data_IF_769183688744
#
_entry.id   IF_769183688744
#
_cell.length_a   1.000
_cell.length_b   1.000
_cell.length_c   1.000
_cell.angle_alpha   90.00
_cell.angle_beta   90.00
_cell.angle_gamma   90.00
#
_symmetry.space_group_name_H-M   'P 1'
#
loop_
_entity.id
_entity.type
_entity.pdbx_description
1 polymer ?
#
# COMPACT_ATOMS: atom_id res chain seq x y z
N UNK A 1 -12.50 11.37 2.78
CA UNK A 1 -11.20 11.65 2.18
C UNK A 1 -11.23 10.51 1.51
N UNK A 2 -10.53 11.42 0.15
CA UNK A 2 -10.23 10.25 -1.24
C UNK A 2 -9.16 8.68 -0.54
N UNK A 3 -9.36 7.49 -1.39
CA UNK A 3 -8.84 6.53 -0.92
C UNK A 3 -8.61 5.64 -2.37
N UNK A 4 -8.11 5.47 -2.93
CA UNK A 4 -6.99 4.63 -4.04
C UNK A 4 -7.01 2.96 -3.75
N UNK A 5 -8.13 2.04 -4.20
CA UNK A 5 -7.60 0.71 -4.26
C UNK A 5 -6.99 -0.32 -5.21
N UNK A 6 -5.99 -0.61 -5.22
CA UNK A 6 -5.81 -1.36 -6.19
C UNK A 6 -4.60 -2.48 -6.00
N UNK A 7 -4.42 -3.24 -6.87
CA UNK A 7 -3.68 -4.98 -6.69
C UNK A 7 -2.25 -4.73 -6.69
N UNK A 8 -1.44 -5.79 -6.79
CA UNK A 8 -0.37 -6.14 -6.76
C UNK A 8 -0.22 -5.85 -8.19
N UNK A 9 -0.38 -5.37 -9.19
CA UNK A 9 -0.12 -5.09 -10.81
C UNK A 9 0.66 -3.72 -10.40
N UNK A 10 -0.29 -2.65 -9.53
CA UNK A 10 0.25 -1.24 -8.45
C UNK A 10 1.53 -1.30 -7.99
N UNK A 11 1.93 -2.07 -7.40
CA UNK A 11 3.34 -2.53 -6.48
C UNK A 11 4.36 -2.63 -7.16
N UNK A 12 4.47 -1.10 -7.86
CA UNK A 12 5.50 -0.71 -8.24
C UNK A 12 6.58 0.14 -7.24
N UNK A 13 7.91 -0.56 -7.00
CA UNK A 13 9.09 0.18 -6.32
C UNK A 13 9.56 1.38 -6.26
N UNK A 14 9.09 1.97 -7.58
CA UNK A 14 9.57 3.20 -8.27
C UNK A 14 9.07 4.03 -7.96
N UNK A 15 8.43 4.62 -6.45
CA UNK A 15 7.97 5.25 -6.10
C UNK A 15 6.74 6.21 -6.93
N UNK A 16 6.62 5.87 -7.95
CA UNK A 16 5.82 6.95 -8.62
C UNK A 16 4.11 6.81 -7.92
N UNK A 17 3.51 5.58 -8.01
CA UNK A 17 2.23 6.00 -7.61
C UNK A 17 2.04 5.96 -5.87
N UNK A 18 2.58 5.54 -5.01
CA UNK A 18 2.56 6.07 -4.14
C UNK A 18 3.17 7.53 -3.46
N UNK A 19 4.25 7.98 -3.82
CA UNK A 19 4.72 9.87 -3.60
C UNK A 19 3.52 9.92 -4.33
N UNK A 20 2.84 9.97 -5.90
CA UNK A 20 1.68 10.49 -6.32
C UNK A 20 0.48 11.03 -5.64
N UNK A 21 0.33 9.79 -4.53
CA UNK A 21 -1.00 9.67 -3.82
C UNK A 21 -0.96 10.43 -2.80
N UNK A 22 0.04 10.38 -1.99
CA UNK A 22 0.63 11.14 -0.61
C UNK A 22 0.57 12.22 -1.23
N UNK A 23 1.18 13.03 -2.22
CA UNK A 23 1.23 14.01 -2.58
C UNK A 23 0.09 14.88 -2.93
N UNK A 24 -1.24 13.94 -3.22
CA UNK A 24 -2.39 14.64 -3.22
C UNK A 24 -2.90 14.08 -2.61
N UNK A 25 -2.83 13.77 -1.02
CA UNK A 25 -3.61 13.70 -0.12
C UNK A 25 -4.40 12.39 0.15
N UNK A 26 -4.26 11.49 -0.95
CA UNK A 26 -4.74 10.22 -1.09
C UNK A 26 -4.40 8.69 -0.31
N UNK A 27 -5.15 8.16 0.04
CA UNK A 27 -4.60 7.48 0.80
C UNK A 27 -4.63 5.87 0.00
N UNK A 28 -3.75 5.15 0.18
CA UNK A 28 -3.13 4.35 -0.67
C UNK A 28 -3.43 2.72 -0.09
N UNK A 29 -4.86 2.28 -0.55
CA UNK A 29 -4.99 1.17 -0.47
C UNK A 29 -4.41 -0.10 -1.14
N UNK A 30 -2.85 -0.19 -1.61
CA UNK A 30 -2.77 -0.93 -2.66
C UNK A 30 -2.31 -2.34 -2.06
N UNK A 31 -2.62 -3.56 -2.60
CA UNK A 31 -2.03 -4.90 -2.37
C UNK A 31 -0.47 -4.82 -2.71
N UNK A 32 0.10 -4.51 -1.98
CA UNK A 32 1.93 -5.44 -2.39
C UNK A 32 1.70 -6.87 -1.87
N UNK A 33 2.69 -7.09 -3.05
CA UNK A 33 2.96 -8.33 -3.36
C UNK A 33 4.12 -8.93 -2.17
N UNK A 34 3.46 -10.44 -2.34
CA UNK A 34 4.41 -11.39 -1.09
C UNK A 34 5.58 -10.66 -0.91
N UNK A 35 6.42 -10.70 -1.90
CA UNK A 35 7.83 -10.79 -2.25
C UNK A 35 8.33 -9.46 -2.14
N UNK A 36 7.57 -8.71 -1.87
CA UNK A 36 7.76 -6.74 -1.73
C UNK A 36 8.67 -6.50 -0.48
N UNK A 37 9.63 -6.42 -0.81
CA UNK A 37 11.23 -5.88 0.29
C UNK A 37 10.87 -4.77 0.75
N UNK A 38 11.34 -4.17 1.92
CA UNK A 38 11.19 -3.17 2.78
C UNK A 38 12.69 -2.47 2.51
N UNK A 39 13.44 -2.71 1.89
CA UNK A 39 14.58 -2.34 1.11
C UNK A 39 14.14 -1.38 -0.06
N UNK A 40 13.30 -0.66 -0.25
CA UNK A 40 13.17 -0.12 -1.13
C UNK A 40 14.03 1.92 -0.53
N UNK A 41 14.66 1.52 -0.53
CA UNK A 41 15.58 2.97 -0.36
C UNK A 41 15.31 4.17 -1.65
N UNK A 42 14.35 4.89 -0.86
CA UNK A 42 14.00 6.07 -1.07
C UNK A 42 12.67 6.40 -1.04
N UNK A 43 11.85 5.39 -0.79
CA UNK A 43 10.19 5.15 -0.81
C UNK A 43 9.56 5.02 0.22
N UNK A 44 9.57 5.98 1.85
CA UNK A 44 8.84 5.66 2.73
C UNK A 44 7.50 5.35 2.52
N UNK A 45 6.77 5.29 1.42
CA UNK A 45 4.87 5.26 1.73
C UNK A 45 4.95 4.11 1.43
N UNK A 46 5.64 3.30 0.70
CA UNK A 46 4.88 1.75 -0.14
C UNK A 46 6.11 0.91 1.01
N UNK A 47 7.21 1.54 2.05
CA UNK A 47 7.87 0.79 3.02
C UNK A 47 6.58 0.77 3.82
N UNK A 48 6.08 1.67 4.71
CA UNK A 48 5.26 1.62 5.41
C UNK A 48 4.15 0.80 4.92
N UNK A 49 3.45 0.67 3.83
CA UNK A 49 2.35 -0.22 3.15
C UNK A 49 2.83 -1.35 3.65
N UNK A 50 4.39 -1.92 2.90
CA UNK A 50 5.04 -3.32 3.40
C UNK A 50 4.99 -4.04 4.60
N UNK A 51 5.04 -2.95 5.41
CA UNK A 51 5.47 -3.11 6.89
C UNK A 51 3.97 -3.20 7.41
N UNK A 52 3.39 -2.25 6.89
CA UNK A 52 1.43 -3.02 7.63
C UNK A 52 0.92 -3.73 7.41
N UNK A 53 1.30 -4.67 5.62
CA UNK A 53 0.78 -5.70 5.61
C UNK A 53 1.44 -6.60 6.36
N UNK A 54 2.66 -6.31 6.68
CA UNK A 54 3.63 -7.66 7.27
C UNK A 54 3.40 -7.79 8.86
N UNK A 55 2.73 -6.69 9.19
CA UNK A 55 2.60 -6.72 10.58
C UNK A 55 1.26 -7.26 10.61
N UNK A 56 0.28 -6.83 9.58
CA UNK A 56 -1.23 -7.65 10.09
C UNK A 56 -1.38 -8.76 9.68
N UNK A 57 -0.67 -9.14 9.25
CA UNK A 57 -0.93 -10.19 7.67
C UNK A 57 -1.92 -10.15 6.92
N UNK A 58 -1.89 -11.17 6.10
CA UNK A 58 -2.53 -10.83 4.72
C UNK A 58 -4.44 -10.66 4.68
N UNK A 59 -4.28 -11.23 5.70
CA UNK A 59 -6.60 -11.85 5.95
C UNK A 59 -6.63 -10.39 6.57
N UNK A 60 -6.08 -10.01 7.91
CA UNK A 60 -6.67 -8.96 8.66
C UNK A 60 -6.18 -7.21 7.87
N UNK A 61 -5.48 -7.47 6.95
CA UNK A 61 -5.14 -6.72 6.26
C UNK A 61 -6.32 -6.16 5.15
N UNK A 62 -6.68 -7.28 4.30
CA UNK A 62 -7.53 -7.60 3.66
C UNK A 62 -9.10 -7.02 4.37
N UNK A 63 -9.15 -7.42 5.61
CA UNK A 63 -10.99 -7.10 5.86
C UNK A 63 -10.38 -5.61 6.81
N UNK A 64 -9.23 -5.32 6.95
CA UNK A 64 -8.97 -3.59 7.09
C UNK A 64 -9.67 -2.63 6.10
N UNK A 65 -8.65 -3.25 5.04
CA UNK A 65 -9.32 -2.49 3.88
C UNK A 65 -10.29 -2.70 3.02
N UNK A 66 -10.82 -3.98 3.26
CA UNK A 66 -12.38 -4.62 2.47
C UNK A 66 -13.26 -4.03 3.31
N UNK A 67 -13.33 -4.02 4.71
CA UNK A 67 -14.20 -3.18 5.56
C UNK A 67 -14.86 -1.82 5.37
N UNK A 68 -14.57 -0.95 4.19
CA UNK A 68 -14.77 0.14 3.90
C UNK A 68 -15.42 0.27 2.41
N UNK A 69 -16.38 -1.15 2.25
CA UNK A 69 -16.96 -1.57 1.24
C UNK A 69 -17.96 -1.64 1.44
N UNK A 70 -18.73 -1.49 2.95
CA UNK A 70 -20.16 -2.08 3.56
C UNK A 70 -20.32 -0.21 4.47
#
# INVERSE_FOLDING_TARGET
MNKVLADGAYDSPEKEIFDYLEEKGIEAGIKVRKNSSTRSSGNPSHKKAVLELKELRYDRWKEREERLWL
#
